data_IF_776253288036
#
_entry.id   IF_776253288036
#
_cell.length_a   1.000
_cell.length_b   1.000
_cell.length_c   1.000
_cell.angle_alpha   90.00
_cell.angle_beta   90.00
_cell.angle_gamma   90.00
#
_symmetry.space_group_name_H-M   'P 1'
#
loop_
_entity.id
_entity.type
_entity.pdbx_description
1 polymer ?
#
# COMPACT_ATOMS: atom_id res chain seq x y z
N UNK A 1 -6.56 -10.00 37.55
CA UNK A 1 -7.61 -9.07 37.14
C UNK A 1 -6.67 -8.01 37.98
N UNK A 2 -5.39 -8.15 37.85
CA UNK A 2 -4.38 -6.96 39.04
C UNK A 2 -2.90 -6.68 38.50
N UNK A 3 -2.84 -6.90 36.81
CA UNK A 3 -1.66 -6.69 36.26
C UNK A 3 -1.81 -5.75 34.99
N UNK A 4 -3.10 -5.42 35.43
CA UNK A 4 -3.82 -4.39 34.07
C UNK A 4 -2.92 -2.24 34.80
N UNK A 5 -2.99 -2.42 36.53
CA UNK A 5 -2.50 -0.95 36.73
C UNK A 5 -1.57 -0.64 36.65
N UNK A 6 -0.27 -1.72 36.82
CA UNK A 6 0.98 -1.00 37.11
C UNK A 6 1.40 -0.61 35.42
N UNK A 7 1.04 -0.84 34.25
CA UNK A 7 1.67 -0.20 33.31
C UNK A 7 1.04 1.02 32.37
N UNK A 8 -0.05 1.48 33.27
CA UNK A 8 -0.54 2.94 32.68
C UNK A 8 0.38 4.18 33.44
N UNK A 9 1.01 3.65 34.40
CA UNK A 9 1.62 5.13 35.20
C UNK A 9 2.78 5.54 35.08
N UNK A 10 3.68 4.77 34.30
CA UNK A 10 4.71 4.81 33.25
C UNK A 10 4.96 5.96 32.52
N UNK A 11 3.62 5.39 31.53
CA UNK A 11 3.35 6.31 30.43
C UNK A 11 3.04 7.55 30.83
N UNK A 12 2.66 7.83 31.79
CA UNK A 12 1.99 9.16 32.06
C UNK A 12 3.73 10.14 32.68
N UNK A 13 4.38 9.77 33.80
CA UNK A 13 5.49 10.25 33.63
C UNK A 13 6.35 10.54 32.44
N UNK A 14 6.43 10.19 31.48
CA UNK A 14 6.99 10.68 30.44
C UNK A 14 6.15 11.16 29.30
N UNK A 15 5.10 11.43 29.54
CA UNK A 15 4.38 12.78 28.79
C UNK A 15 4.33 14.36 29.41
N UNK A 16 5.06 14.43 30.81
CA UNK A 16 5.44 15.49 31.35
C UNK A 16 6.92 16.11 31.34
N UNK A 17 7.26 15.40 30.82
CA UNK A 17 9.17 16.11 30.06
C UNK A 17 9.26 16.58 28.72
N UNK A 18 8.05 16.69 27.93
CA UNK A 18 8.54 17.26 26.91
C UNK A 18 7.57 18.72 26.51
N UNK A 19 7.90 19.72 26.91
CA UNK A 19 7.07 20.66 25.94
C UNK A 19 5.84 21.95 27.10
N UNK A 20 6.82 22.14 28.75
CA UNK A 20 6.18 23.84 29.01
C UNK A 20 6.99 24.73 27.89
N UNK A 21 6.34 25.25 26.97
CA UNK A 21 6.35 26.76 26.57
C UNK A 21 5.34 27.25 27.03
N UNK A 22 5.01 27.95 27.94
CA UNK A 22 3.92 29.02 28.33
C UNK A 22 3.46 30.07 26.67
N UNK A 23 3.24 29.73 26.06
CA UNK A 23 2.16 30.74 25.42
C UNK A 23 1.18 31.32 26.19
N UNK A 24 1.66 32.56 26.56
CA UNK A 24 0.55 33.24 26.96
C UNK A 24 -0.35 33.70 26.31
N UNK A 25 -1.68 33.23 25.80
CA UNK A 25 -2.53 33.41 25.04
C UNK A 25 -3.62 34.49 25.60
N UNK A 26 -3.04 35.83 25.45
CA UNK A 26 -4.36 36.87 25.65
C UNK A 26 -4.90 36.69 24.42
N UNK A 27 -6.26 35.38 24.57
CA UNK A 27 -7.41 35.84 23.21
C UNK A 27 -8.35 35.62 24.42
N UNK A 28 -9.32 37.11 23.91
CA UNK A 28 -10.56 37.22 24.00
C UNK A 28 -11.39 36.44 23.64
N UNK A 29 -11.96 35.03 24.52
CA UNK A 29 -12.81 34.40 23.94
C UNK A 29 -14.38 34.94 24.02
N UNK A 30 -14.93 34.81 22.34
CA UNK A 30 -16.00 34.87 22.27
C UNK A 30 -16.77 34.32 22.87
N UNK A 31 -18.02 34.54 23.09
CA UNK A 31 -18.88 33.42 24.39
C UNK A 31 -19.84 32.56 22.83
N UNK A 32 -19.77 30.92 23.39
CA UNK A 32 -19.77 30.21 22.13
C UNK A 32 -21.19 30.09 21.60
N UNK A 33 -21.79 31.39 22.16
CA UNK A 33 -23.54 31.45 21.67
C UNK A 33 -23.21 32.15 20.19
N UNK A 34 -22.61 33.31 20.07
CA UNK A 34 -22.39 34.04 18.71
C UNK A 34 -21.68 33.44 17.87
N UNK A 35 -20.64 32.37 17.74
CA UNK A 35 -19.98 31.79 16.94
C UNK A 35 -21.35 30.74 16.08
N UNK A 36 -22.28 30.15 16.88
CA UNK A 36 -23.76 29.41 16.10
C UNK A 36 -23.88 30.81 15.03
N UNK A 37 -24.37 32.04 15.27
CA UNK A 37 -24.77 32.66 14.21
C UNK A 37 -24.40 33.17 13.28
N UNK A 38 -22.80 32.61 13.11
CA UNK A 38 -22.43 32.79 12.08
C UNK A 38 -22.14 31.61 11.05
N UNK A 39 -22.57 31.84 9.27
CA UNK A 39 -23.26 30.50 8.54
C UNK A 39 -22.09 29.67 8.59
N UNK A 40 -22.53 28.28 8.77
CA UNK A 40 -21.35 27.03 8.16
C UNK A 40 -20.69 27.45 7.31
N UNK A 41 -19.11 26.96 7.42
CA UNK A 41 -18.26 27.46 6.49
C UNK A 41 -18.03 26.13 5.10
N UNK A 42 -18.98 24.96 5.80
CA UNK A 42 -18.77 23.44 4.28
C UNK A 42 -20.61 23.34 4.91
N UNK A 43 -22.00 23.34 3.32
CA UNK A 43 -22.66 22.61 3.33
C UNK A 43 -22.33 22.22 1.77
N UNK A 44 -22.62 20.68 1.89
CA UNK A 44 -22.40 19.85 0.87
C UNK A 44 -23.62 18.97 0.73
N UNK A 45 -24.45 19.05 -0.68
CA UNK A 45 -24.96 17.35 -1.17
C UNK A 45 -24.06 16.58 -0.97
N UNK A 46 -25.43 15.71 -0.50
CA UNK A 46 -24.42 13.76 -0.38
C UNK A 46 -24.32 13.96 -2.35
N UNK A 47 -23.18 13.43 -2.23
CA UNK A 47 -22.54 12.94 -3.45
C UNK A 47 -22.57 11.78 -3.93
N UNK A 48 -22.70 10.92 -3.33
CA UNK A 48 -22.78 9.42 -3.75
C UNK A 48 -23.97 9.28 -3.96
N UNK A 49 -25.69 10.00 -3.37
CA UNK A 49 -26.77 9.44 -4.11
C UNK A 49 -26.54 10.69 -5.33
N UNK A 50 -26.15 11.37 -5.47
CA UNK A 50 -25.97 12.14 -6.86
C UNK A 50 -25.39 11.41 -7.69
N UNK A 51 -23.95 10.61 -7.88
CA UNK A 51 -23.57 9.59 -8.59
C UNK A 51 -24.28 8.56 -8.95
N UNK A 52 -24.82 7.69 -7.56
CA UNK A 52 -25.47 6.43 -7.99
C UNK A 52 -26.73 6.16 -8.68
N UNK A 53 -27.50 7.63 -8.84
CA UNK A 53 -28.31 7.27 -9.01
C UNK A 53 -28.89 7.72 -10.42
N UNK A 54 -28.03 8.13 -11.90
CA UNK A 54 -27.99 8.75 -13.01
C UNK A 54 -26.97 8.19 -14.07
N UNK A 55 -26.98 8.33 -15.13
CA UNK A 55 -25.99 7.92 -16.06
C UNK A 55 -25.66 9.25 -16.52
N UNK A 56 -26.20 10.24 -16.53
CA UNK A 56 -25.20 11.44 -15.96
C UNK A 56 -25.24 12.42 -15.17
N UNK A 57 -24.41 12.62 -14.42
CA UNK A 57 -24.76 13.93 -13.47
C UNK A 57 -23.60 14.66 -12.99
N UNK A 58 -24.02 15.98 -13.04
CA UNK A 58 -23.30 16.75 -12.86
C UNK A 58 -23.21 17.50 -11.18
N UNK A 59 -21.85 17.45 -10.35
CA UNK A 59 -22.07 18.69 -8.93
C UNK A 59 -21.16 19.06 -8.87
N UNK A 60 -21.70 20.51 -9.03
CA UNK A 60 -20.58 21.59 -8.80
C UNK A 60 -20.32 21.73 -7.22
N UNK A 61 -19.25 22.55 -7.14
CA UNK A 61 -18.70 23.17 -5.53
C UNK A 61 -18.88 24.47 -6.25
N UNK A 62 -19.41 25.33 -5.38
CA UNK A 62 -19.83 26.72 -4.90
C UNK A 62 -18.82 26.78 -3.90
N UNK A 63 -18.12 28.36 -4.52
CA UNK A 63 -17.55 28.91 -3.81
C UNK A 63 -17.85 30.02 -3.42
N UNK A 64 -18.39 30.98 -2.20
CA UNK A 64 -19.13 32.27 -1.57
C UNK A 64 -18.06 33.17 -0.88
N UNK A 65 -17.84 34.63 -1.11
CA UNK A 65 -17.57 35.31 -0.41
C UNK A 65 -18.30 36.06 0.09
N UNK A 66 -18.42 36.23 1.06
CA UNK A 66 -19.36 37.31 1.77
C UNK A 66 -19.25 38.67 1.44
N UNK A 67 -19.81 39.52 0.79
CA UNK A 67 -19.52 41.07 0.56
C UNK A 67 -19.62 41.50 2.28
N UNK A 68 -18.21 42.47 2.21
CA UNK A 68 -18.67 43.49 3.78
C UNK A 68 -19.42 44.10 3.26
N UNK A 69 -20.41 44.41 5.02
CA UNK A 69 -20.93 45.66 5.45
C UNK A 69 -20.85 45.55 6.92
N UNK A 70 -20.15 46.87 6.87
CA UNK A 70 -20.01 47.85 7.91
C UNK A 70 -20.79 47.80 8.72
N UNK A 71 -22.15 48.16 8.50
CA UNK A 71 -23.47 47.77 9.16
C UNK A 71 -23.90 47.00 9.77
N UNK A 72 -23.95 45.53 8.89
CA UNK A 72 -23.87 44.31 9.63
C UNK A 72 -23.50 43.76 11.21
N UNK A 73 -24.21 44.13 12.21
CA UNK A 73 -23.35 43.09 13.83
C UNK A 73 -22.76 41.74 13.16
N UNK A 74 -23.28 41.30 12.43
CA UNK A 74 -22.66 39.85 12.10
C UNK A 74 -21.39 40.27 11.45
N UNK A 75 -21.62 40.74 10.40
CA UNK A 75 -20.49 40.91 9.29
C UNK A 75 -19.31 41.61 10.33
N UNK A 76 -19.26 42.24 11.40
CA UNK A 76 -18.33 42.62 12.52
C UNK A 76 -18.02 41.66 13.20
N UNK A 77 -18.22 40.48 13.35
CA UNK A 77 -17.84 39.59 14.24
C UNK A 77 -17.29 38.42 13.50
N UNK A 78 -18.43 38.40 11.66
CA UNK A 78 -17.21 37.26 11.26
C UNK A 78 -15.73 38.01 10.71
N UNK A 79 -15.73 39.36 10.49
CA UNK A 79 -14.48 39.78 10.29
C UNK A 79 -13.59 39.91 11.59
N UNK A 80 -14.14 40.03 12.91
CA UNK A 80 -13.09 39.99 14.12
C UNK A 80 -12.71 38.56 14.17
N UNK A 81 -13.38 38.11 13.72
CA UNK A 81 -13.00 36.47 13.85
C UNK A 81 -12.42 36.13 12.97
N UNK A 82 -12.38 36.34 11.73
CA UNK A 82 -11.70 35.72 10.75
C UNK A 82 -10.26 36.18 10.80
N UNK A 83 -10.16 37.57 11.32
CA UNK A 83 -8.56 38.49 11.05
C UNK A 83 -7.67 37.62 12.34
N UNK A 84 -7.72 36.44 12.65
CA UNK A 84 -6.94 35.86 13.24
C UNK A 84 -6.78 34.43 12.37
N UNK A 85 -5.89 34.90 11.29
CA UNK A 85 -5.65 33.65 10.46
C UNK A 85 -4.84 32.68 10.62
N UNK A 86 -3.82 32.85 11.92
CA UNK A 86 -3.28 31.41 13.10
C UNK A 86 -4.24 30.28 13.15
N UNK A 87 -5.23 30.81 13.80
CA UNK A 87 -5.79 30.13 14.74
C UNK A 87 -7.54 29.66 14.33
N UNK A 88 -8.13 30.72 13.82
CA UNK A 88 -9.08 30.68 13.20
C UNK A 88 -9.09 30.77 12.05
N UNK A 89 -10.59 29.64 11.45
CA UNK A 89 -10.95 29.44 9.97
C UNK A 89 -11.79 30.44 9.55
N UNK A 90 -11.83 31.24 8.36
CA UNK A 90 -11.86 32.56 7.63
C UNK A 90 -13.41 32.08 7.19
N UNK A 91 -14.62 32.46 8.09
CA UNK A 91 -15.67 32.80 8.32
C UNK A 91 -16.71 33.64 7.22
N UNK A 92 -15.39 34.70 6.53
CA UNK A 92 -15.92 35.21 5.17
C UNK A 92 -16.27 34.41 3.91
N UNK A 93 -15.66 33.29 4.01
CA UNK A 93 -15.27 32.18 2.36
C UNK A 93 -15.94 30.85 3.19
N UNK A 94 -17.18 30.99 2.27
CA UNK A 94 -18.44 29.54 2.28
C UNK A 94 -18.05 28.71 1.35
N UNK A 95 -18.46 27.09 1.48
CA UNK A 95 -18.31 26.19 0.41
C UNK A 95 -19.53 25.44 0.38
N UNK A 96 -20.21 25.16 -0.80
CA UNK A 96 -21.18 24.34 -0.84
C UNK A 96 -20.90 23.68 -1.96
N UNK A 97 -21.64 22.63 -2.10
CA UNK A 97 -21.68 21.14 -3.02
C UNK A 97 -23.17 21.19 -3.15
N UNK A 98 -22.95 21.66 -4.87
CA UNK A 98 -24.96 21.29 -5.23
C UNK A 98 -25.10 19.75 -6.09
N UNK A 99 -25.62 19.04 -6.21
CA UNK A 99 -26.10 18.04 -6.97
C UNK A 99 -27.26 18.82 -8.27
N UNK A 100 -26.70 19.37 -9.06
CA UNK A 100 -27.13 20.49 -10.63
C UNK A 100 -28.48 19.77 -10.76
N UNK A 101 -28.29 18.10 -10.38
CA UNK A 101 -29.70 16.97 -11.27
C UNK A 101 -30.95 17.48 -10.46
N UNK A 102 -31.39 17.26 -8.87
CA UNK A 102 -31.63 17.60 -7.85
C UNK A 102 -32.27 18.68 -7.53
N UNK A 103 -30.91 19.95 -7.82
CA UNK A 103 -31.08 21.44 -8.00
C UNK A 103 -31.95 21.91 -9.36
N UNK A 104 -32.00 21.03 -10.65
CA UNK A 104 -32.85 21.38 -11.98
C UNK A 104 -34.20 21.09 -11.30
N UNK A 105 -34.51 19.81 -10.34
CA UNK A 105 -35.69 19.22 -10.38
C UNK A 105 -36.60 20.12 -9.18
N UNK A 106 -35.69 20.29 -8.25
CA UNK A 106 -36.02 21.13 -7.12
C UNK A 106 -36.70 22.80 -8.13
N UNK A 107 -35.94 23.38 -8.73
CA UNK A 107 -36.20 24.68 -10.16
C UNK A 107 -37.45 24.27 -10.36
N UNK A 108 -37.60 23.37 -10.96
CA UNK A 108 -38.92 22.68 -11.36
C UNK A 108 -40.35 22.63 -11.03
N UNK A 109 -39.65 23.08 -9.34
CA UNK A 109 -40.96 22.90 -8.22
C UNK A 109 -41.38 24.48 -7.92
N UNK A 110 -40.37 25.27 -8.30
CA UNK A 110 -40.95 26.68 -7.70
C UNK A 110 -41.74 27.11 -8.59
N UNK A 111 -41.90 28.22 -8.12
CA UNK A 111 -43.57 29.19 -9.22
C UNK A 111 -41.92 30.01 -10.05
N UNK A 112 -42.87 30.33 -11.40
CA UNK A 112 -41.85 30.89 -12.19
C UNK A 112 -41.79 32.44 -11.75
N UNK A 113 -42.42 32.91 -10.81
CA UNK A 113 -41.57 34.11 -10.33
C UNK A 113 -40.50 34.43 -9.46
N UNK A 114 -40.06 32.92 -8.94
CA UNK A 114 -38.94 32.85 -8.03
C UNK A 114 -37.93 32.56 -9.26
N UNK A 115 -38.65 31.54 -9.91
CA UNK A 115 -37.66 31.40 -10.42
C UNK A 115 -36.63 32.35 -11.52
N UNK A 116 -37.49 33.25 -11.82
CA UNK A 116 -36.76 34.26 -12.66
C UNK A 116 -36.34 35.51 -12.14
N UNK A 117 -36.10 35.50 -10.46
CA UNK A 117 -35.39 36.24 -9.30
C UNK A 117 -34.36 35.55 -9.26
N UNK A 118 -33.70 34.23 -9.30
CA UNK A 118 -32.63 33.72 -9.55
C UNK A 118 -31.55 33.51 -10.47
N UNK A 119 -32.26 33.61 -11.27
CA UNK A 119 -31.75 33.82 -12.91
C UNK A 119 -31.15 34.95 -13.41
N UNK A 120 -31.55 36.23 -12.90
CA UNK A 120 -31.18 37.56 -12.68
C UNK A 120 -29.72 37.91 -11.82
N UNK A 121 -29.55 37.23 -11.16
CA UNK A 121 -27.94 37.12 -9.97
C UNK A 121 -26.96 36.38 -10.94
N UNK A 122 -26.57 36.88 -11.90
CA UNK A 122 -25.32 36.47 -12.48
C UNK A 122 -24.36 36.49 -12.07
N UNK A 123 -24.05 35.33 -11.36
CA UNK A 123 -22.11 35.24 -10.75
C UNK A 123 -21.05 35.25 -12.01
N UNK A 124 -20.68 36.04 -11.84
CA UNK A 124 -19.40 36.40 -13.00
C UNK A 124 -18.30 35.07 -13.11
N UNK A 125 -18.38 35.01 -14.63
CA UNK A 125 -17.71 33.83 -15.33
C UNK A 125 -16.56 33.94 -15.17
N UNK A 126 -15.96 33.08 -13.85
CA UNK A 126 -14.29 32.96 -13.62
C UNK A 126 -13.84 32.20 -13.66
N UNK A 127 -15.01 30.85 -13.16
CA UNK A 127 -14.31 29.97 -13.38
C UNK A 127 -13.79 28.75 -14.64
N UNK A 128 -12.91 29.02 -15.05
CA UNK A 128 -12.20 28.26 -15.66
C UNK A 128 -11.88 27.01 -15.11
N UNK A 129 -12.41 25.77 -15.54
CA UNK A 129 -12.39 24.41 -15.08
C UNK A 129 -11.26 23.63 -15.18
N UNK A 130 -10.16 24.32 -14.70
CA UNK A 130 -8.74 23.93 -15.07
C UNK A 130 -8.53 23.18 -14.00
N UNK A 131 -7.77 21.73 -14.15
CA UNK A 131 -7.24 20.83 -13.20
C UNK A 131 -7.87 20.31 -12.12
N UNK A 132 -9.23 19.93 -11.95
CA UNK A 132 -9.66 18.80 -10.78
C UNK A 132 -8.23 17.96 -10.65
N UNK A 133 -7.82 17.48 -11.57
CA UNK A 133 -7.19 16.05 -11.30
C UNK A 133 -5.58 16.43 -11.35
N UNK A 134 -4.96 17.62 -11.21
CA UNK A 134 -3.66 18.34 -10.45
C UNK A 134 -4.36 18.96 -8.59
N UNK A 135 -5.64 19.29 -8.74
CA UNK A 135 -6.17 19.24 -7.00
C UNK A 135 -5.84 17.58 -6.33
N UNK A 136 -6.85 16.66 -7.17
CA UNK A 136 -6.81 15.42 -6.60
C UNK A 136 -5.29 14.77 -6.64
N UNK A 137 -4.65 14.88 -7.72
CA UNK A 137 -3.19 14.67 -7.03
C UNK A 137 -2.53 14.79 -5.86
N UNK A 138 -2.36 15.96 -5.69
CA UNK A 138 -2.18 17.25 -4.66
C UNK A 138 -2.82 16.86 -3.28
N UNK A 139 -4.14 15.76 -3.50
CA UNK A 139 -4.97 15.85 -2.03
C UNK A 139 -4.55 14.30 -1.71
N UNK A 140 -3.97 13.19 -2.73
CA UNK A 140 -3.60 12.58 -2.62
C UNK A 140 -2.33 11.88 -1.44
N UNK A 141 -1.74 13.02 -1.02
CA UNK A 141 -0.58 13.35 -0.68
C UNK A 141 -1.16 13.56 1.19
N UNK A 142 -2.42 13.64 1.21
CA UNK A 142 -2.98 14.13 2.62
C UNK A 142 -2.90 13.44 3.40
N UNK A 143 -2.30 13.43 4.39
CA UNK A 143 -2.09 12.15 5.44
C UNK A 143 -3.94 12.67 6.36
N UNK A 144 -4.04 13.35 6.67
CA UNK A 144 -5.48 12.94 7.10
C UNK A 144 -6.68 12.68 6.62
N UNK A 145 -6.71 12.79 5.44
CA UNK A 145 -7.56 12.48 4.53
C UNK A 145 -7.32 10.67 4.51
N UNK A 146 -6.13 10.30 4.08
CA UNK A 146 -5.44 8.75 3.47
C UNK A 146 -5.75 8.37 4.92
N UNK A 147 -5.30 8.91 6.40
CA UNK A 147 -5.87 8.09 7.57
C UNK A 147 -7.13 8.25 8.05
N UNK A 148 -8.13 8.75 7.86
CA UNK A 148 -9.41 8.44 7.80
C UNK A 148 -10.49 7.35 6.42
N UNK A 149 -9.29 7.62 5.74
CA UNK A 149 -9.66 6.31 4.51
C UNK A 149 -9.10 4.76 5.11
N UNK A 150 -7.82 4.72 5.66
CA UNK A 150 -7.65 3.42 6.37
C UNK A 150 -7.96 2.89 7.41
N UNK A 151 -9.00 3.90 8.26
CA UNK A 151 -9.54 3.63 9.51
C UNK A 151 -11.17 3.58 9.04
N UNK A 152 -11.34 3.92 7.83
CA UNK A 152 -12.67 3.75 7.42
C UNK A 152 -13.00 1.90 7.20
N UNK A 153 -14.08 1.50 7.60
CA UNK A 153 -14.69 0.22 7.67
C UNK A 153 -14.58 -0.47 5.97
N UNK A 154 -14.35 -1.33 5.58
CA UNK A 154 -14.50 -1.76 4.46
C UNK A 154 -16.03 -1.74 3.37
N UNK A 155 -16.32 -1.08 2.71
CA UNK A 155 -17.18 -1.29 2.10
C UNK A 155 -18.10 -1.83 1.22
N UNK A 156 -17.27 -2.97 0.40
CA UNK A 156 -17.30 -3.50 -0.69
C UNK A 156 -16.74 -5.03 -0.54
N UNK A 157 -17.32 -5.93 -1.27
CA UNK A 157 -17.62 -7.32 -0.71
C UNK A 157 -16.68 -8.30 -1.27
N UNK A 158 -16.47 -9.22 -1.18
CA UNK A 158 -16.15 -10.98 -1.46
C UNK A 158 -14.94 -11.27 -0.17
N UNK A 159 -15.36 -11.93 0.78
CA UNK A 159 -14.54 -11.99 2.24
C UNK A 159 -13.52 -13.47 2.48
N UNK A 160 -13.54 -13.73 1.48
CA UNK A 160 -12.95 -15.70 1.67
C UNK A 160 -11.71 -15.40 1.41
N UNK A 161 -11.11 -14.26 0.93
CA UNK A 161 -9.17 -14.08 0.70
C UNK A 161 -8.53 -13.27 1.65
N UNK A 162 -9.44 -12.68 2.51
CA UNK A 162 -9.18 -11.64 3.07
C UNK A 162 -8.34 -12.02 4.07
N UNK A 163 -7.99 -13.08 4.53
CA UNK A 163 -6.81 -14.01 5.43
C UNK A 163 -5.81 -13.61 5.46
N UNK A 164 -5.26 -13.69 3.60
CA UNK A 164 -4.13 -13.66 2.67
C UNK A 164 -3.20 -12.36 2.81
N UNK A 165 -3.84 -10.68 3.43
CA UNK A 165 -3.45 -9.86 3.62
C UNK A 165 -2.79 -10.10 5.31
N UNK A 166 -3.49 -10.88 6.12
CA UNK A 166 -2.97 -10.96 7.71
C UNK A 166 -1.97 -11.85 7.22
N UNK A 167 -1.67 -13.22 6.12
CA UNK A 167 -0.24 -13.64 6.38
C UNK A 167 0.38 -13.22 5.55
N UNK A 168 0.30 -12.07 4.84
CA UNK A 168 1.66 -11.03 4.43
C UNK A 168 2.07 -10.62 5.15
N UNK A 169 1.54 -10.03 6.08
CA UNK A 169 2.18 -9.11 7.47
C UNK A 169 3.03 -9.79 8.36
N UNK A 170 2.01 -10.95 8.43
CA UNK A 170 2.82 -11.82 9.36
C UNK A 170 4.29 -12.09 8.71
N UNK A 171 4.58 -12.76 7.17
CA UNK A 171 5.41 -13.75 6.51
C UNK A 171 6.38 -11.98 6.38
N UNK A 172 6.27 -10.78 6.11
CA UNK A 172 6.84 -9.76 5.80
C UNK A 172 7.42 -9.62 7.52
N UNK A 173 6.56 -9.88 8.69
CA UNK A 173 7.88 -9.31 9.81
C UNK A 173 8.19 -10.63 10.00
N UNK A 174 8.28 -12.10 9.53
CA UNK A 174 9.73 -13.27 9.63
C UNK A 174 10.57 -12.43 8.66
N UNK A 175 10.62 -11.94 7.37
CA UNK A 175 11.79 -11.40 6.86
C UNK A 175 12.24 -10.77 7.47
N UNK A 176 11.46 -9.32 7.67
CA UNK A 176 12.76 -8.78 8.76
C UNK A 176 13.22 -8.81 9.80
N UNK A 177 12.75 -9.92 10.57
CA UNK A 177 13.04 -9.99 11.78
C UNK A 177 14.84 -10.97 11.04
N UNK A 178 14.53 -12.13 9.86
CA UNK A 178 15.48 -12.62 9.56
C UNK A 178 17.09 -12.02 9.15
N UNK A 179 16.60 -11.23 8.47
CA UNK A 179 17.23 -10.11 7.79
C UNK A 179 17.82 -9.19 8.80
N UNK A 180 17.09 -8.61 10.14
CA UNK A 180 17.59 -7.84 11.53
C UNK A 180 19.34 -8.95 11.88
N UNK A 181 18.22 -10.11 12.29
CA UNK A 181 19.82 -11.03 12.52
C UNK A 181 20.69 -11.52 12.22
N UNK A 182 20.25 -11.49 10.67
CA UNK A 182 21.85 -11.22 9.81
C UNK A 182 22.34 -10.53 9.91
N UNK A 183 22.00 -9.40 9.73
CA UNK A 183 23.12 -7.77 9.80
C UNK A 183 23.46 -7.75 11.47
N UNK A 184 22.81 -8.30 12.64
CA UNK A 184 23.69 -8.61 13.57
C UNK A 184 25.02 -9.94 13.59
N UNK A 185 24.70 -10.73 13.01
CA UNK A 185 25.83 -11.59 13.22
C UNK A 185 26.83 -11.02 11.61
N UNK A 186 27.07 -9.93 11.02
CA UNK A 186 27.77 -9.29 10.23
C UNK A 186 28.96 -8.59 11.02
N UNK A 187 28.20 -8.19 12.05
CA UNK A 187 28.53 -7.11 12.95
C UNK A 187 30.03 -8.10 13.48
N UNK A 188 31.36 -7.20 14.25
CA UNK A 188 32.26 -7.90 14.65
C UNK A 188 32.00 -8.43 16.28
N UNK A 189 31.83 -9.37 16.82
CA UNK A 189 31.16 -9.36 18.16
C UNK A 189 32.19 -10.21 18.81
N UNK A 190 32.44 -9.95 20.31
CA UNK A 190 33.95 -10.63 21.14
C UNK A 190 33.66 -11.87 21.60
N UNK A 191 32.60 -12.50 21.11
CA UNK A 191 31.84 -13.89 21.11
C UNK A 191 31.23 -14.65 19.60
N UNK A 192 32.36 -14.92 18.86
CA UNK A 192 32.10 -15.45 17.48
C UNK A 192 31.18 -16.59 17.68
N UNK A 193 31.60 -17.07 19.03
CA UNK A 193 31.46 -19.25 19.14
C UNK A 193 29.85 -18.76 19.50
N UNK A 194 29.18 -17.55 20.32
CA UNK A 194 27.97 -17.75 20.99
C UNK A 194 26.91 -17.79 19.22
N UNK A 195 27.42 -17.21 18.49
CA UNK A 195 26.76 -16.82 16.85
C UNK A 195 27.08 -17.90 16.20
N UNK A 196 28.45 -18.84 16.27
CA UNK A 196 28.72 -20.36 15.47
C UNK A 196 27.66 -21.34 16.46
N UNK A 197 27.22 -20.86 17.62
CA UNK A 197 26.78 -22.28 18.34
C UNK A 197 25.19 -21.96 17.97
N UNK A 198 24.95 -20.69 17.66
CA UNK A 198 23.33 -20.35 17.42
C UNK A 198 22.80 -20.76 16.33
N UNK A 199 23.42 -21.13 15.17
CA UNK A 199 23.25 -21.54 13.93
C UNK A 199 22.72 -23.15 14.34
N UNK A 200 23.46 -23.78 14.79
CA UNK A 200 22.77 -25.55 15.34
C UNK A 200 21.24 -24.92 16.33
N UNK A 201 20.92 -24.05 16.74
CA UNK A 201 19.55 -24.24 16.89
C UNK A 201 18.40 -24.00 15.98
N UNK A 202 17.42 -24.96 16.25
CA UNK A 202 16.48 -25.14 15.29
C UNK A 202 15.93 -24.30 14.77
N UNK A 203 15.36 -23.44 15.65
CA UNK A 203 14.79 -22.04 16.01
C UNK A 203 15.23 -20.70 14.46
N UNK A 204 16.74 -21.17 14.45
CA UNK A 204 17.48 -20.17 13.45
C UNK A 204 17.60 -20.44 11.67
N UNK A 205 17.86 -22.31 11.99
CA UNK A 205 17.61 -23.17 10.97
C UNK A 205 16.08 -22.66 10.33
N UNK A 206 15.58 -22.40 10.73
CA UNK A 206 14.39 -21.90 10.37
C UNK A 206 14.52 -20.54 9.44
N UNK A 207 14.75 -19.46 9.78
CA UNK A 207 15.04 -18.38 9.53
C UNK A 207 16.30 -18.12 8.41
N UNK A 208 17.23 -19.29 8.72
CA UNK A 208 18.15 -19.52 7.65
C UNK A 208 17.71 -20.28 5.87
N UNK A 209 16.79 -20.60 6.18
CA UNK A 209 15.99 -21.33 5.02
C UNK A 209 14.83 -20.13 4.72
N UNK A 210 14.82 -18.87 4.50
CA UNK A 210 14.02 -17.64 4.11
C UNK A 210 13.67 -17.52 2.68
N UNK A 211 14.03 -18.97 2.07
CA UNK A 211 13.86 -18.83 1.03
C UNK A 211 12.28 -19.78 1.14
N UNK A 212 11.83 -20.38 1.70
CA UNK A 212 10.80 -21.12 1.74
C UNK A 212 9.47 -19.58 1.70
N UNK A 213 9.88 -18.45 2.31
CA UNK A 213 8.70 -17.71 2.86
C UNK A 213 8.59 -16.73 1.25
N UNK A 214 9.93 -16.55 1.06
CA UNK A 214 9.99 -15.71 -0.48
C UNK A 214 9.39 -16.76 -1.70
N UNK A 215 9.43 -17.99 -1.29
CA UNK A 215 8.64 -18.76 -2.69
C UNK A 215 6.87 -18.32 -2.08
N UNK A 216 6.24 -18.42 -1.18
CA UNK A 216 4.72 -18.17 -0.53
C UNK A 216 4.40 -16.37 -1.42
N UNK A 217 5.46 -15.97 -0.89
CA UNK A 217 5.40 -14.51 -2.15
C UNK A 217 4.63 -14.53 -3.66
N UNK A 218 5.91 -15.10 -4.22
CA UNK A 218 5.62 -15.76 -5.36
C UNK A 218 4.54 -16.42 -6.08
N UNK A 219 4.28 -17.45 -5.22
CA UNK A 219 3.01 -18.24 -5.16
C UNK A 219 1.76 -17.27 -5.12
N UNK A 220 1.29 -16.27 -3.91
CA UNK A 220 0.18 -15.60 -4.11
C UNK A 220 0.37 -14.18 -5.05
N UNK A 221 2.08 -13.95 -5.49
CA UNK A 221 2.05 -13.22 -7.10
C UNK A 221 0.75 -13.18 -7.97
N UNK A 222 1.63 -14.95 -8.35
CA UNK A 222 1.08 -15.56 -9.96
C UNK A 222 -0.66 -15.98 -9.26
N UNK A 223 -0.90 -16.01 -7.99
CA UNK A 223 -2.20 -16.51 -7.72
C UNK A 223 -3.09 -15.34 -8.65
N UNK A 224 -3.10 -14.24 -7.55
CA UNK A 224 -3.37 -13.18 -7.68
C UNK A 224 -2.96 -12.36 -9.28
N UNK A 225 -2.23 -12.46 -9.50
CA UNK A 225 -2.33 -12.42 -11.24
C UNK A 225 -3.31 -13.05 -12.36
N UNK A 226 -3.36 -14.04 -12.22
CA UNK A 226 -4.31 -14.56 -12.67
C UNK A 226 -5.92 -14.31 -12.75
N UNK A 227 -5.98 -14.54 -11.51
CA UNK A 227 -7.25 -14.06 -10.75
C UNK A 227 -7.97 -12.67 -11.35
N UNK A 228 -6.82 -11.85 -11.27
CA UNK A 228 -7.08 -10.15 -11.68
C UNK A 228 -7.41 -10.42 -13.30
N UNK A 229 -6.27 -11.13 -13.83
CA UNK A 229 -6.49 -11.20 -15.46
C UNK A 229 -7.65 -11.74 -15.81
N UNK A 230 -8.37 -13.02 -15.27
CA UNK A 230 -9.58 -13.65 -15.81
C UNK A 230 -10.45 -12.76 -15.26
N UNK A 231 -10.58 -12.04 -14.48
CA UNK A 231 -11.82 -10.82 -13.60
C UNK A 231 -11.68 -9.80 -14.73
N UNK A 232 -10.84 -9.75 -15.10
CA UNK A 232 -10.85 -8.10 -15.89
C UNK A 232 -10.93 -8.23 -17.56
N UNK A 233 -11.35 -9.70 -18.14
CA UNK A 233 -11.41 -10.02 -19.50
C UNK A 233 -10.16 -9.44 -20.47
N UNK A 234 -8.99 -8.84 -19.92
CA UNK A 234 -8.65 -8.37 -20.68
C UNK A 234 -8.21 -7.80 -22.13
N UNK A 235 -8.37 -9.20 -22.14
CA UNK A 235 -7.91 -9.68 -23.65
C UNK A 235 -8.72 -11.08 -23.90
N UNK A 236 -9.49 -10.94 -25.41
CA UNK A 236 -10.07 -12.23 -25.95
C UNK A 236 -9.31 -12.59 -27.54
N UNK A 237 -10.05 -13.39 -27.93
CA UNK A 237 -9.18 -14.19 -29.50
C UNK A 237 -9.23 -12.82 -30.47
N UNK A 238 -10.50 -12.07 -30.56
CA UNK A 238 -10.56 -11.26 -31.39
C UNK A 238 -9.76 -9.86 -31.04
N UNK A 239 -9.13 -9.85 -30.26
CA UNK A 239 -8.46 -8.41 -29.52
C UNK A 239 -7.30 -8.04 -30.62
N UNK A 240 -7.20 -6.63 -31.18
CA UNK A 240 -5.97 -6.70 -31.74
C UNK A 240 -4.79 -6.29 -31.24
N UNK A 241 -3.71 -6.94 -32.03
CA UNK A 241 -2.41 -6.73 -31.05
C UNK A 241 -2.19 -5.53 -30.47
N UNK A 242 -2.47 -4.34 -30.97
CA UNK A 242 -2.16 -2.39 -30.51
C UNK A 242 -2.89 -2.82 -29.36
N UNK A 243 -4.05 -3.43 -29.09
CA UNK A 243 -5.15 -3.11 -27.48
C UNK A 243 -4.52 -3.90 -26.51
N UNK A 244 -3.79 -5.45 -27.33
CA UNK A 244 -3.01 -6.58 -26.71
C UNK A 244 -1.92 -5.40 -25.18
N UNK A 245 -0.68 -5.00 -26.83
CA UNK A 245 0.51 -4.36 -26.23
C UNK A 245 0.10 -3.00 -25.06
N UNK A 246 -1.29 -2.28 -25.25
CA UNK A 246 -2.05 -1.14 -24.62
C UNK A 246 -2.50 -1.74 -22.67
N UNK A 247 -2.55 -3.08 -22.99
CA UNK A 247 -3.30 -3.92 -21.57
C UNK A 247 -1.88 -4.22 -21.24
N UNK A 248 -0.58 -4.77 -21.89
CA UNK A 248 0.60 -5.19 -21.13
C UNK A 248 1.32 -3.77 -20.55
N UNK A 249 1.38 -2.75 -21.27
CA UNK A 249 1.87 -1.99 -20.48
C UNK A 249 0.83 -1.08 -19.70
N UNK A 250 -0.13 -1.19 -19.64
CA UNK A 250 -0.84 -0.15 -18.49
C UNK A 250 -0.87 -0.96 -17.33
N UNK A 251 -0.96 -2.40 -17.44
CA UNK A 251 -0.65 -3.80 -16.34
C UNK A 251 0.61 -3.34 -15.24
N UNK A 252 1.67 -3.72 -16.28
CA UNK A 252 2.98 -3.53 -16.19
C UNK A 252 3.62 -2.31 -15.47
N UNK A 253 3.37 -0.75 -16.06
CA UNK A 253 3.24 0.51 -15.40
C UNK A 253 2.07 1.13 -14.01
N UNK A 254 1.31 0.07 -14.30
CA UNK A 254 0.33 0.48 -12.67
C UNK A 254 1.06 -0.16 -11.33
N UNK A 255 1.93 -1.47 -11.65
CA UNK A 255 2.85 -2.00 -11.16
C UNK A 255 3.77 -1.67 -10.60
N UNK A 256 4.22 -0.90 -11.83
CA UNK A 256 5.72 -0.38 -11.37
C UNK A 256 6.23 0.72 -10.91
N UNK A 257 4.52 2.02 -11.23
CA UNK A 257 4.67 3.20 -10.45
C UNK A 257 4.40 2.68 -8.81
N UNK A 258 3.60 1.58 -8.73
CA UNK A 258 3.37 1.26 -7.58
C UNK A 258 4.32 1.34 -6.39
N UNK A 259 5.22 0.73 -6.75
CA UNK A 259 6.70 -0.12 -6.17
C UNK A 259 7.92 0.79 -6.31
N UNK A 260 7.89 1.80 -7.36
CA UNK A 260 9.40 2.66 -7.52
C UNK A 260 9.62 3.75 -6.74
N UNK A 261 7.84 4.17 -5.81
CA UNK A 261 7.80 5.55 -5.30
C UNK A 261 8.33 5.44 -3.84
N UNK A 262 8.41 3.62 -3.39
CA UNK A 262 8.83 3.56 -1.89
C UNK A 262 9.72 3.07 -1.75
N UNK A 263 10.72 2.26 -3.46
CA UNK A 263 11.82 2.01 -3.03
C UNK A 263 12.65 3.32 -3.56
N UNK A 264 12.55 4.55 -4.56
CA UNK A 264 13.00 5.46 -3.95
C UNK A 264 13.53 5.71 -3.04
N UNK A 265 12.13 6.04 -2.37
CA UNK A 265 12.42 6.82 -1.03
C UNK A 265 13.38 5.88 -0.32
N UNK A 266 13.24 4.46 -0.16
CA UNK A 266 14.48 3.59 0.74
C UNK A 266 15.90 4.24 -0.08
N UNK A 267 16.47 4.27 -1.09
CA UNK A 267 17.50 4.10 -1.65
C UNK A 267 17.97 5.72 -1.23
N UNK A 268 16.84 6.70 -1.44
CA UNK A 268 17.47 8.37 -0.90
C UNK A 268 17.40 7.98 0.62
N UNK A 269 16.63 7.31 1.17
CA UNK A 269 17.12 6.75 3.01
C UNK A 269 18.46 5.90 2.81
N UNK A 270 18.65 5.43 2.45
CA UNK A 270 20.22 4.67 2.63
C UNK A 270 21.46 5.27 2.23
N UNK A 271 21.50 6.35 0.83
CA UNK A 271 22.47 7.15 -0.09
C UNK A 271 22.36 8.01 0.91
N UNK A 272 21.53 8.79 1.47
CA UNK A 272 21.80 9.82 2.08
C UNK A 272 22.19 10.12 3.53
N UNK A 273 20.31 10.09 4.40
CA UNK A 273 20.34 9.81 5.81
C UNK A 273 20.25 8.49 6.57
N UNK A 274 20.60 7.56 6.25
CA UNK A 274 20.95 6.39 7.47
C UNK A 274 22.33 6.58 7.80
N UNK A 275 23.09 6.92 6.73
CA UNK A 275 24.62 7.65 7.77
C UNK A 275 25.02 8.39 8.42
N UNK A 276 23.41 9.48 8.59
CA UNK A 276 23.71 10.76 9.82
C UNK A 276 22.69 10.42 11.09
N UNK A 277 22.51 9.28 10.40
CA UNK A 277 21.26 9.35 12.22
C UNK A 277 22.13 8.55 13.50
N UNK A 278 23.55 8.27 13.06
CA UNK A 278 24.02 7.65 14.26
C UNK A 278 25.63 8.15 14.37
N UNK A 279 26.49 8.62 15.81
CA UNK A 279 27.03 8.85 16.01
C UNK A 279 28.18 8.08 16.36
N UNK A 280 27.70 7.09 16.63
CA UNK A 280 28.93 5.68 17.27
C UNK A 280 30.00 5.50 16.27
N UNK A 281 31.10 4.96 16.98
CA UNK A 281 32.82 4.48 15.94
C UNK A 281 32.34 3.54 15.20
N UNK A 282 31.27 2.64 15.40
CA UNK A 282 31.11 1.71 14.55
C UNK A 282 29.76 1.87 13.47
N UNK A 283 29.34 2.93 13.42
CA UNK A 283 28.19 2.93 12.31
C UNK A 283 28.53 3.41 11.50
N UNK A 284 29.58 4.15 11.13
CA UNK A 284 29.91 4.54 10.13
C UNK A 284 30.87 2.80 9.04
N UNK A 285 31.03 1.82 9.41
CA UNK A 285 31.46 0.64 9.60
C UNK A 285 30.56 -0.29 8.91
N UNK A 286 29.11 0.19 9.75
CA UNK A 286 28.08 -0.67 9.27
C UNK A 286 27.34 -0.07 7.48
N UNK A 287 27.38 1.08 7.86
CA UNK A 287 26.33 1.88 6.86
C UNK A 287 26.83 2.68 6.04
N UNK A 288 28.44 2.32 5.84
CA UNK A 288 29.15 3.19 4.45
C UNK A 288 29.45 2.27 3.32
N UNK A 289 29.20 1.01 3.47
CA UNK A 289 28.97 0.36 2.19
C UNK A 289 27.63 0.39 1.39
N UNK A 290 26.75 -0.05 2.41
CA UNK A 290 25.00 0.67 1.45
C UNK A 290 25.15 2.00 0.91
N UNK A 291 26.05 3.05 2.02
CA UNK A 291 25.70 4.25 1.55
C UNK A 291 26.65 4.48 -0.02
N UNK A 292 27.50 3.87 -0.09
CA UNK A 292 28.49 3.85 -1.39
C UNK A 292 27.93 3.22 -2.30
N UNK A 293 27.15 1.88 -2.21
CA UNK A 293 26.64 1.21 -3.71
C UNK A 293 25.25 1.79 -3.34
N UNK A 294 24.50 2.62 -2.79
CA UNK A 294 23.29 3.48 -3.08
C UNK A 294 23.80 4.67 -3.97
N UNK A 295 24.76 5.21 -3.50
CA UNK A 295 25.52 6.50 -4.32
C UNK A 295 25.83 6.03 -6.19
N UNK A 296 26.34 4.68 -6.25
CA UNK A 296 27.09 4.52 -7.22
C UNK A 296 26.05 3.48 -8.07
N UNK A 297 25.25 2.67 -7.50
CA UNK A 297 24.70 1.53 -8.50
C UNK A 297 23.17 1.75 -7.93
N UNK A 298 22.67 2.56 -7.42
CA UNK A 298 21.11 2.83 -7.11
C UNK A 298 20.31 2.57 -8.25
N UNK A 299 20.53 2.45 -9.37
CA UNK A 299 20.24 2.58 -10.89
C UNK A 299 19.68 0.60 -11.11
N UNK A 300 20.34 0.02 -10.72
CA UNK A 300 20.26 -1.46 -10.67
C UNK A 300 18.79 -1.98 -9.68
N UNK A 301 18.37 -1.32 -8.75
CA UNK A 301 17.56 -1.36 -7.99
C UNK A 301 16.24 -0.52 -8.57
N UNK A 302 16.35 0.02 -9.19
CA UNK A 302 15.50 1.12 -10.02
C UNK A 302 14.99 0.06 -11.20
N UNK A 303 15.29 -0.17 -12.01
CA UNK A 303 15.53 -0.65 -13.52
C UNK A 303 15.54 -2.60 -13.02
N UNK A 304 15.14 -2.50 -11.54
CA UNK A 304 14.73 -3.95 -11.27
C UNK A 304 15.41 -4.93 -11.45
N UNK A 305 16.88 -4.99 -11.82
CA UNK A 305 18.05 -5.92 -12.49
C UNK A 305 19.27 -5.87 -10.82
N UNK A 306 18.49 -5.37 -9.90
CA UNK A 306 19.59 -6.11 -8.59
C UNK A 306 19.69 -7.71 -8.32
N UNK A 307 18.68 -8.49 -8.68
CA UNK A 307 18.64 -9.89 -8.27
C UNK A 307 19.81 -10.41 -8.90
N UNK A 308 19.87 -9.92 -10.36
CA UNK A 308 21.35 -10.25 -10.79
C UNK A 308 22.45 -9.86 -10.39
N UNK A 309 22.64 -8.57 -9.85
CA UNK A 309 24.02 -7.75 -9.38
C UNK A 309 23.63 -8.02 -8.29
N UNK A 310 23.81 -8.37 -7.26
CA UNK A 310 23.25 -8.30 -5.92
C UNK A 310 24.45 -8.08 -5.02
N UNK A 311 25.61 -8.71 -5.11
CA UNK A 311 27.05 -7.89 -4.73
C UNK A 311 26.94 -6.47 -4.71
N UNK A 312 26.89 -5.87 -5.77
CA UNK A 312 26.90 -4.41 -5.74
C UNK A 312 25.46 -3.76 -5.54
N UNK A 313 24.31 -4.18 -5.11
CA UNK A 313 23.23 -3.56 -4.70
C UNK A 313 23.33 -2.91 -3.62
N UNK A 314 22.77 -1.79 -3.51
CA UNK A 314 22.33 -0.45 -2.57
C UNK A 314 21.39 -1.18 -1.86
N UNK A 315 20.58 -2.12 -1.94
CA UNK A 315 19.32 -2.53 -0.90
C UNK A 315 19.15 -4.09 -1.58
N UNK A 316 20.05 -4.68 -0.95
CA UNK A 316 20.48 -6.51 -1.50
C UNK A 316 18.96 -7.23 -1.00
N UNK A 317 18.72 -6.81 0.26
CA UNK A 317 17.32 -7.09 0.37
C UNK A 317 15.88 -7.26 -0.40
N UNK A 318 16.16 -6.02 -0.98
CA UNK A 318 14.83 -5.92 -2.22
C UNK A 318 14.71 -6.46 -3.50
N UNK A 319 16.03 -7.68 -3.86
CA UNK A 319 16.14 -8.47 -4.70
C UNK A 319 15.00 -9.22 -5.28
N UNK A 320 13.95 -9.63 -3.93
CA UNK A 320 13.01 -10.39 -4.56
C UNK A 320 11.91 -9.66 -5.01
N UNK A 321 11.75 -8.34 -4.95
CA UNK A 321 10.94 -7.21 -5.75
C UNK A 321 11.18 -7.35 -7.22
N UNK A 322 12.55 -7.32 -7.34
CA UNK A 322 12.80 -7.22 -8.86
C UNK A 322 12.65 -8.90 -9.96
N UNK A 323 13.18 -9.77 -8.91
CA UNK A 323 12.02 -10.95 -8.90
C UNK A 323 10.64 -11.41 -8.98
N UNK A 324 10.38 -10.42 -8.39
CA UNK A 324 8.22 -10.63 -9.02
C UNK A 324 7.79 -9.68 -10.10
N UNK A 325 8.77 -8.43 -10.12
CA UNK A 325 8.25 -7.94 -11.59
C UNK A 325 8.95 -8.53 -12.99
N UNK A 326 10.15 -9.14 -12.53
CA UNK A 326 10.24 -9.90 -13.87
C UNK A 326 9.59 -11.17 -14.52
N UNK A 327 8.74 -11.95 -13.46
CA UNK A 327 8.50 -13.16 -13.13
C UNK A 327 6.75 -12.33 -13.59
N UNK A 328 5.89 -11.27 -13.06
CA UNK A 328 4.95 -11.10 -13.64
C UNK A 328 4.91 -10.33 -15.10
N UNK A 329 6.12 -9.59 -15.48
CA UNK A 329 6.32 -9.55 -17.43
C UNK A 329 6.16 -11.00 -18.01
N UNK A 330 6.46 -11.52 -17.57
CA UNK A 330 6.96 -12.97 -17.79
C UNK A 330 5.72 -13.83 -18.12
N UNK A 331 4.64 -13.92 -17.13
CA UNK A 331 3.71 -14.62 -16.92
C UNK A 331 2.19 -13.63 -17.73
N UNK A 332 2.33 -12.29 -17.68
CA UNK A 332 1.73 -11.88 -18.13
C UNK A 332 1.73 -11.66 -19.97
N UNK A 333 2.64 -11.31 -20.47
CA UNK A 333 3.00 -12.41 -22.11
C UNK A 333 2.29 -13.77 -22.15
N UNK A 334 2.98 -14.15 -21.63
CA UNK A 334 2.27 -16.04 -21.34
C UNK A 334 0.93 -15.77 -21.42
N UNK A 335 -0.38 -15.33 -20.39
CA UNK A 335 -1.59 -15.07 -20.25
C UNK A 335 -1.79 -14.40 -21.89
N UNK A 336 -1.40 -13.34 -21.94
CA UNK A 336 -1.86 -12.64 -22.98
C UNK A 336 -1.71 -13.05 -24.22
N UNK A 337 -0.60 -13.73 -24.61
CA UNK A 337 -0.66 -15.12 -25.95
C UNK A 337 -1.44 -16.22 -25.50
N UNK A 338 -1.52 -17.02 -24.67
CA UNK A 338 -2.45 -17.90 -24.38
C UNK A 338 -4.05 -17.55 -24.56
N UNK A 339 -4.02 -16.49 -23.84
CA UNK A 339 -5.23 -16.06 -24.05
C UNK A 339 -5.83 -15.50 -25.93
N UNK A 340 -4.68 -15.11 -26.26
CA UNK A 340 -5.23 -15.24 -27.95
C UNK A 340 -4.98 -16.34 -29.34
N UNK A 341 -4.24 -17.58 -28.28
CA UNK A 341 -3.67 -18.52 -29.60
C UNK A 341 -4.36 -19.85 -29.43
N UNK A 342 -5.40 -19.70 -27.94
CA UNK A 342 -5.90 -21.01 -27.62
C UNK A 342 -5.20 -22.47 -27.53
N UNK A 343 -3.61 -21.79 -27.46
CA UNK A 343 -2.99 -22.95 -27.13
C UNK A 343 -1.96 -23.35 -26.02
N UNK A 344 -1.91 -24.06 -25.09
CA UNK A 344 -1.27 -24.35 -24.16
C UNK A 344 0.08 -24.44 -24.56
N UNK A 345 0.80 -23.71 -24.03
CA UNK A 345 2.33 -23.32 -23.85
C UNK A 345 3.17 -24.44 -22.94
N UNK A 346 2.99 -25.61 -23.42
CA UNK A 346 3.77 -26.68 -22.34
C UNK A 346 5.44 -26.65 -22.66
N UNK A 347 5.88 -26.52 -21.61
CA UNK A 347 7.29 -26.44 -21.32
C UNK A 347 7.99 -28.05 -22.06
N UNK A 348 8.63 -27.49 -23.43
CA UNK A 348 9.05 -28.45 -24.05
C UNK A 348 9.79 -29.88 -23.60
N UNK A 349 10.55 -29.81 -22.46
CA UNK A 349 11.81 -30.08 -22.19
C UNK A 349 12.01 -30.34 -20.22
N UNK A 350 12.17 -31.35 -19.84
CA UNK A 350 12.43 -31.61 -18.29
C UNK A 350 13.38 -30.69 -17.87
N UNK A 351 14.52 -31.01 -18.83
CA UNK A 351 15.76 -30.14 -18.15
C UNK A 351 15.87 -28.62 -17.88
N UNK A 352 14.75 -28.43 -18.84
CA UNK A 352 14.61 -26.82 -19.31
C UNK A 352 13.88 -26.53 -17.81
N UNK A 353 12.72 -27.28 -17.46
CA UNK A 353 11.56 -27.10 -16.49
C UNK A 353 12.64 -27.14 -15.03
N UNK A 354 14.08 -27.64 -14.99
CA UNK A 354 14.43 -28.24 -14.07
C UNK A 354 15.57 -26.85 -13.55
N UNK A 355 16.11 -26.05 -14.80
CA UNK A 355 17.36 -24.82 -14.31
C UNK A 355 16.18 -23.67 -14.10
N UNK A 356 15.34 -23.72 -14.76
CA UNK A 356 13.97 -23.01 -14.12
C UNK A 356 13.95 -22.92 -12.82
N UNK A 357 13.96 -24.26 -12.09
CA UNK A 357 13.52 -25.01 -10.86
C UNK A 357 14.68 -24.29 -9.96
N UNK A 358 15.61 -24.49 -10.45
CA UNK A 358 17.36 -24.73 -9.01
C UNK A 358 17.84 -23.10 -8.59
N UNK A 359 17.64 -21.98 -9.28
CA UNK A 359 18.00 -20.62 -8.62
C UNK A 359 17.15 -20.41 -7.77
N UNK A 360 17.71 -19.95 -6.64
CA UNK A 360 16.62 -19.43 -5.33
C UNK A 360 16.50 -17.85 -5.79
N UNK A 361 17.01 -17.12 -6.60
CA UNK A 361 16.90 -15.73 -7.40
C UNK A 361 15.57 -16.15 -8.88
N UNK A 362 15.34 -17.40 -9.20
CA UNK A 362 14.63 -17.18 -9.98
C UNK A 362 13.42 -18.15 -9.76
N UNK A 363 12.99 -18.81 -8.60
CA UNK A 363 11.88 -19.52 -7.85
C UNK A 363 10.12 -19.40 -9.00
N UNK A 364 10.36 -19.73 -10.09
CA UNK A 364 9.69 -19.87 -11.06
C UNK A 364 8.85 -20.80 -10.36
N UNK A 365 8.51 -21.82 -9.98
CA UNK A 365 7.78 -23.13 -9.08
C UNK A 365 6.77 -22.38 -8.79
N UNK A 366 6.90 -21.43 -7.50
CA UNK A 366 5.73 -20.51 -7.20
C UNK A 366 5.07 -20.32 -7.75
N UNK A 367 5.26 -19.19 -8.31
CA UNK A 367 4.21 -18.47 -10.08
C UNK A 367 3.75 -19.46 -10.41
N UNK A 368 4.31 -20.55 -11.07
CA UNK A 368 3.61 -21.51 -11.83
C UNK A 368 2.16 -22.27 -11.22
N UNK A 369 3.04 -22.28 -9.64
CA UNK A 369 2.16 -23.59 -8.69
C UNK A 369 1.18 -22.21 -8.37
N UNK A 370 1.20 -20.65 -8.19
CA UNK A 370 0.04 -20.03 -7.89
C UNK A 370 -1.07 -20.10 -9.07
N UNK A 371 -0.31 -19.64 -10.25
CA UNK A 371 -1.28 -19.88 -11.14
C UNK A 371 -1.96 -21.52 -11.22
N UNK A 372 -1.78 -22.25 -11.39
CA UNK A 372 -2.21 -23.38 -11.49
C UNK A 372 -3.37 -23.42 -10.29
N UNK A 373 -2.85 -23.13 -9.17
CA UNK A 373 -3.75 -22.83 -8.05
C UNK A 373 -4.86 -22.03 -8.04
N UNK A 374 -5.19 -20.85 -8.77
CA UNK A 374 -5.90 -19.81 -9.43
C UNK A 374 -6.93 -20.38 -10.11
N UNK A 375 -6.47 -21.26 -11.61
CA UNK A 375 -7.10 -21.76 -12.19
C UNK A 375 -8.26 -22.87 -11.55
N UNK A 376 -7.65 -23.75 -10.77
CA UNK A 376 -8.64 -24.44 -9.77
C UNK A 376 -9.83 -23.64 -9.26
N UNK A 377 -9.36 -22.73 -8.31
CA UNK A 377 -9.72 -21.46 -7.81
C UNK A 377 -11.10 -21.12 -8.80
N UNK A 378 -10.75 -20.63 -9.44
CA UNK A 378 -12.09 -19.74 -10.16
C UNK A 378 -13.00 -21.08 -10.63
N UNK A 379 -12.44 -22.27 -11.54
CA UNK A 379 -13.42 -23.09 -12.12
C UNK A 379 -14.12 -24.18 -11.13
N UNK A 380 -13.68 -24.31 -9.69
CA UNK A 380 -13.61 -25.42 -8.69
C UNK A 380 -14.41 -24.88 -7.51
N UNK A 381 -13.91 -23.81 -6.74
CA UNK A 381 -14.23 -23.28 -5.35
C UNK A 381 -15.95 -23.39 -5.50
N UNK A 382 -16.54 -23.26 -6.32
CA UNK A 382 -18.13 -23.10 -6.11
C UNK A 382 -18.64 -24.86 -5.68
N UNK A 383 -17.73 -25.73 -5.53
CA UNK A 383 -17.64 -26.95 -5.02
C UNK A 383 -17.64 -26.76 -3.28
N UNK A 384 -18.57 -27.12 -2.54
CA UNK A 384 -18.22 -27.07 -0.97
C UNK A 384 -16.96 -28.06 -0.87
N UNK A 385 -16.63 -29.34 -1.55
CA UNK A 385 -15.59 -29.84 -1.12
C UNK A 385 -14.25 -29.58 -1.55
N UNK A 386 -14.07 -28.89 -2.47
CA UNK A 386 -12.81 -28.33 -3.17
C UNK A 386 -12.39 -26.98 -2.37
N UNK A 387 -13.54 -26.03 -2.47
CA UNK A 387 -13.20 -25.10 -1.12
C UNK A 387 -12.33 -25.81 0.32
N UNK A 388 -12.93 -26.70 0.66
CA UNK A 388 -12.35 -27.69 1.44
C UNK A 388 -10.44 -28.06 1.36
N UNK A 389 -10.25 -28.86 -0.06
CA UNK A 389 -9.30 -28.89 -0.67
C UNK A 389 -8.60 -27.80 -0.73
N UNK A 390 -8.82 -26.47 -1.28
CA UNK A 390 -7.71 -25.45 -1.14
C UNK A 390 -7.44 -24.88 0.01
N UNK A 391 -8.37 -24.81 1.18
CA UNK A 391 -8.02 -24.49 3.04
C UNK A 391 -6.89 -25.85 3.21
N UNK A 392 -7.44 -27.03 2.74
CA UNK A 392 -6.81 -28.55 3.48
C UNK A 392 -5.28 -27.91 2.39
N UNK A 393 -5.13 -27.45 1.33
CA UNK A 393 -3.88 -27.44 0.61
C UNK A 393 -2.72 -26.43 1.48
N UNK A 394 -3.80 -24.98 1.65
CA UNK A 394 -2.84 -24.16 2.14
C UNK A 394 -2.49 -24.47 3.90
N UNK A 395 -3.83 -25.49 4.53
CA UNK A 395 -3.29 -25.76 5.78
C UNK A 395 -1.35 -26.75 5.55
N UNK A 396 -1.68 -27.66 4.23
CA UNK A 396 -0.70 -28.95 3.78
C UNK A 396 0.74 -27.93 3.55
N UNK A 397 0.22 -26.50 2.85
CA UNK A 397 1.82 -26.11 2.81
C UNK A 397 2.33 -25.02 3.87
N UNK A 398 1.68 -24.63 4.87
CA UNK A 398 1.95 -24.23 5.89
C UNK A 398 2.25 -25.47 6.79
N UNK A 399 1.94 -26.85 6.41
CA UNK A 399 1.97 -28.08 7.81
C UNK A 399 3.31 -28.71 7.24
N UNK A 400 3.58 -28.42 5.63
CA UNK A 400 4.89 -28.57 5.10
C UNK A 400 6.16 -27.95 5.72
N UNK A 401 5.69 -26.22 5.53
CA UNK A 401 6.48 -25.69 5.98
C UNK A 401 6.59 -25.70 7.80
N UNK A 402 5.73 -26.01 8.54
CA UNK A 402 5.96 -26.46 10.13
C UNK A 402 6.65 -28.04 9.72
N UNK A 403 6.23 -28.43 9.18
CA UNK A 403 7.09 -30.34 8.87
C UNK A 403 8.43 -30.10 8.65
N UNK A 404 8.77 -29.40 7.50
CA UNK A 404 10.35 -29.39 7.33
C UNK A 404 11.29 -28.36 8.42
N UNK A 405 10.23 -27.35 9.13
CA UNK A 405 10.18 -26.85 10.58
C UNK A 405 10.73 -27.63 11.41
N UNK A 406 9.96 -28.89 11.34
CA UNK A 406 10.18 -29.89 13.12
C UNK A 406 10.20 -31.47 12.71
N UNK A 407 10.14 -32.00 11.18
CA UNK A 407 10.93 -32.92 11.29
C UNK A 407 11.85 -33.26 10.42
N UNK A 408 12.02 -32.55 9.22
CA UNK A 408 13.10 -32.98 8.15
C UNK A 408 14.46 -32.69 8.54
N UNK A 409 14.64 -31.34 9.75
CA UNK A 409 15.94 -31.13 10.42
C UNK A 409 16.25 -31.72 11.42
N UNK A 410 15.31 -32.18 12.70
CA UNK A 410 15.60 -33.15 13.53
C UNK A 410 16.21 -34.76 13.13
N UNK A 411 15.09 -34.87 11.76
CA UNK A 411 15.90 -36.57 11.28
C UNK A 411 17.36 -36.19 10.53
N UNK A 412 17.08 -34.99 9.45
CA UNK A 412 18.74 -34.98 9.71
C UNK A 412 19.64 -34.97 10.19
N UNK A 413 19.69 -34.33 11.37
CA UNK A 413 20.33 -34.14 12.61
C UNK A 413 21.24 -35.45 12.98
N UNK A 414 19.86 -36.36 13.18
CA UNK A 414 19.76 -38.35 13.82
C UNK A 414 21.10 -38.52 12.32
N UNK A 415 20.53 -38.68 11.18
CA UNK A 415 21.14 -39.09 10.47
C UNK A 415 22.82 -38.99 10.19
N UNK A 416 23.11 -37.59 10.64
CA UNK A 416 24.30 -36.90 10.89
C UNK A 416 24.83 -37.45 11.82
N UNK A 417 24.33 -37.38 12.94
CA UNK A 417 25.19 -38.27 13.74
C UNK A 417 25.51 -39.49 13.54
N UNK A 418 24.46 -40.65 13.41
CA UNK A 418 25.36 -42.14 12.91
C UNK A 418 26.31 -41.90 11.92
N UNK A 419 26.30 -41.21 10.73
CA UNK A 419 27.23 -41.46 9.90
C UNK A 419 28.87 -40.33 10.19
N UNK A 420 28.86 -39.20 11.54
CA UNK A 420 29.62 -39.07 12.14
C UNK A 420 30.47 -39.95 13.56
N UNK A 421 29.94 -41.49 13.85
CA UNK A 421 30.43 -42.05 14.44
C UNK A 421 30.79 -43.40 13.63
#
# INVERSE_FOLDING_TARGET
MLTKVFNLNLIILQVILVGCNTFNDSQRKIPTSSYYEMPPLYQFDDYDKCVDSRTSFSYCVVYAEIEPNASSPLWNQIDMYSKDGRHHYRHDRLFFGVCVEDCKTLLKSLPDFQQQELYDKMVGSNEGCNNLQIKQLLTSFSIYRNYYRLLAPSSVEKNDLKFINGLRVFLLFCVVMAHSVVLDMLIQTQNPQYFEKFYYNPEIAIFTNGAVIIQIFFFFAGFFLKLKFDELQLVSPRTSLYRCIGVYFKVFLARYLRIVPSLMILILFNGFLLSHMGDGPFWRHITEAEHVFCREYWWQNLFMINNFLLKQSCCQHTWFLATDIQLTEFFLIVFILVAKTYRYVFFKDFDTMYQSYVPFYTNLSGYIFGFICAEIYENYVHLEPVGQIFLNFFISNLVAFIMTLTLEYPVARIIKYFINK
#
